data_IF_197378921692
#
_entry.id   IF_197378921692
#
_cell.length_a   1.000
_cell.length_b   1.000
_cell.length_c   1.000
_cell.angle_alpha   90.00
_cell.angle_beta   90.00
_cell.angle_gamma   90.00
#
_symmetry.space_group_name_H-M   'P 1'
#
loop_
_entity.id
_entity.type
_entity.pdbx_description
1 polymer ?
#
# COMPACT_ATOMS: atom_id res chain seq x y z
N UNK A 1 3.98 11.43 -4.92
CA UNK A 1 4.04 10.36 -6.31
C UNK A 1 4.27 11.15 -7.43
N UNK A 2 5.13 10.93 -8.68
CA UNK A 2 5.63 11.60 -9.81
C UNK A 2 5.15 10.80 -10.99
N UNK A 3 4.01 11.03 -11.90
CA UNK A 3 3.41 10.07 -13.24
C UNK A 3 3.41 11.32 -14.57
N UNK A 4 4.33 10.36 -15.51
CA UNK A 4 4.66 11.05 -16.34
C UNK A 4 5.07 12.88 -16.45
N UNK A 5 5.45 13.01 -15.54
CA UNK A 5 6.23 14.31 -15.28
C UNK A 5 5.74 14.98 -14.45
N UNK A 6 4.41 14.20 -14.17
CA UNK A 6 3.62 15.26 -12.91
C UNK A 6 3.50 15.06 -11.71
N UNK A 7 3.90 15.61 -10.46
CA UNK A 7 3.95 15.32 -9.23
C UNK A 7 2.71 15.50 -8.69
N UNK A 8 1.76 14.34 -7.78
CA UNK A 8 0.88 14.82 -7.24
C UNK A 8 1.32 14.44 -5.61
N UNK A 9 0.44 14.78 -4.88
CA UNK A 9 0.56 15.42 -3.44
C UNK A 9 -1.02 15.33 -2.99
N UNK A 10 -1.20 15.00 -1.39
CA UNK A 10 -2.53 15.80 -1.11
C UNK A 10 -1.78 16.91 0.04
N UNK A 11 -2.77 17.92 -0.11
CA UNK A 11 -2.63 19.17 1.09
C UNK A 11 -3.86 19.23 1.50
N UNK A 12 -3.98 19.84 2.65
CA UNK A 12 -4.94 20.12 3.24
C UNK A 12 -5.05 22.06 2.68
N UNK A 13 -6.52 22.24 3.01
CA UNK A 13 -6.84 23.95 2.78
C UNK A 13 -7.03 24.40 4.15
N UNK A 14 -6.46 24.96 4.76
CA UNK A 14 -6.40 25.56 6.32
C UNK A 14 -8.11 26.44 6.44
N UNK A 15 -8.47 26.97 5.29
CA UNK A 15 -9.71 28.10 5.47
C UNK A 15 -10.97 27.27 5.32
N UNK A 16 -10.99 25.79 5.63
CA UNK A 16 -12.09 25.26 5.75
C UNK A 16 -11.70 23.83 6.48
N UNK A 17 -12.15 23.18 7.63
CA UNK A 17 -12.07 22.53 8.27
C UNK A 17 -12.02 20.96 7.57
N UNK A 18 -10.98 20.50 7.13
CA UNK A 18 -10.45 19.28 6.60
C UNK A 18 -11.14 18.81 5.24
N UNK A 19 -10.64 19.66 4.47
CA UNK A 19 -10.74 19.74 3.16
C UNK A 19 -9.33 19.49 2.56
N UNK A 20 -9.35 18.50 1.40
CA UNK A 20 -8.46 17.72 1.39
C UNK A 20 -8.34 17.95 0.03
N UNK A 21 -7.46 18.66 -0.77
CA UNK A 21 -7.36 18.75 -2.51
C UNK A 21 -5.66 17.66 -2.65
N UNK A 22 -5.96 17.44 -3.66
CA UNK A 22 -4.86 16.81 -4.62
C UNK A 22 -3.91 18.18 -5.47
N UNK A 23 -2.80 18.46 -4.91
CA UNK A 23 -1.91 19.48 -5.79
C UNK A 23 -1.00 18.53 -6.97
N UNK A 24 -1.66 19.06 -8.19
CA UNK A 24 -0.80 18.01 -9.32
C UNK A 24 0.17 19.76 -9.74
N UNK A 25 1.68 18.78 -9.71
CA UNK A 25 2.76 19.94 -9.59
C UNK A 25 3.17 19.74 -11.77
N UNK A 26 3.49 19.84 -12.19
CA UNK A 26 3.96 19.67 -13.58
C UNK A 26 5.54 19.94 -13.87
N UNK A 27 6.02 19.42 -13.77
CA UNK A 27 7.33 19.36 -13.59
C UNK A 27 8.39 20.44 -14.70
N UNK A 28 7.34 20.19 -15.93
CA UNK A 28 7.78 20.47 -17.03
C UNK A 28 7.83 22.22 -16.94
N UNK A 29 6.35 22.34 -16.87
CA UNK A 29 5.90 23.51 -16.96
C UNK A 29 6.01 24.70 -15.79
N UNK A 30 6.27 23.98 -14.46
CA UNK A 30 6.25 24.40 -13.39
C UNK A 30 5.10 24.97 -12.72
N UNK A 31 4.04 24.21 -13.51
CA UNK A 31 2.42 24.95 -13.57
C UNK A 31 1.32 24.26 -11.90
N UNK A 32 0.82 24.76 -11.58
CA UNK A 32 -0.19 23.92 -10.66
C UNK A 32 -1.27 23.84 -10.80
N UNK A 33 -2.23 22.87 -10.93
CA UNK A 33 -3.22 22.41 -10.86
C UNK A 33 -3.85 21.93 -9.44
N UNK A 34 -5.33 21.45 -9.61
CA UNK A 34 -5.83 21.19 -8.26
C UNK A 34 -6.89 20.11 -8.63
N UNK A 35 -6.92 19.45 -7.76
CA UNK A 35 -8.15 18.02 -8.02
C UNK A 35 -8.90 18.32 -6.56
N UNK A 36 -10.31 18.45 -6.46
CA UNK A 36 -11.07 18.11 -5.19
C UNK A 36 -11.58 16.86 -4.81
N UNK A 37 -10.75 16.64 -3.42
CA UNK A 37 -11.29 15.38 -3.07
C UNK A 37 -12.00 15.22 -2.00
N UNK A 38 -13.24 14.48 -1.96
CA UNK A 38 -14.22 14.44 -1.28
C UNK A 38 -13.93 14.39 0.70
N UNK A 39 -12.56 13.47 1.10
CA UNK A 39 -12.21 13.26 1.72
C UNK A 39 -10.47 12.56 2.03
N UNK A 40 -10.27 12.50 2.97
CA UNK A 40 -8.80 12.28 2.95
C UNK A 40 -8.69 10.20 2.49
N UNK A 41 -7.39 10.48 1.38
CA UNK A 41 -7.33 9.17 0.79
C UNK A 41 -5.98 8.98 0.61
N UNK A 42 -5.56 8.01 -0.20
CA UNK A 42 -3.74 7.67 -0.61
C UNK A 42 -3.73 7.80 -1.69
N UNK A 43 -3.00 8.51 -2.10
CA UNK A 43 -2.72 8.21 -3.88
C UNK A 43 -2.04 6.92 -3.88
N UNK A 44 -2.33 6.45 -5.50
CA UNK A 44 -1.91 5.38 -5.99
C UNK A 44 -1.40 5.46 -7.32
N UNK A 45 -0.54 4.89 -8.08
CA UNK A 45 -0.12 5.11 -9.83
C UNK A 45 -0.85 3.69 -9.96
N UNK A 46 -1.82 3.60 -10.19
CA UNK A 46 -2.92 2.71 -10.61
C UNK A 46 -2.57 2.15 -12.63
N UNK A 47 -1.66 1.86 -13.16
CA UNK A 47 -1.21 1.72 -14.41
C UNK A 47 -1.13 2.67 -15.02
N UNK A 48 -0.24 3.43 -14.62
CA UNK A 48 -0.14 4.54 -15.86
C UNK A 48 -0.62 6.02 -14.87
N UNK A 49 -1.88 5.89 -14.25
CA UNK A 49 -2.67 6.65 -13.77
C UNK A 49 -2.77 6.85 -12.28
N UNK A 50 -2.89 8.53 -12.03
CA UNK A 50 -3.34 8.81 -10.81
C UNK A 50 -4.88 8.00 -10.49
N UNK A 51 -4.77 7.40 -9.43
CA UNK A 51 -5.46 6.59 -8.63
C UNK A 51 -5.99 7.14 -7.04
N UNK A 52 -7.36 7.54 -6.39
CA UNK A 52 -7.30 7.77 -4.64
C UNK A 52 -7.83 5.67 -4.42
N UNK A 53 -7.23 6.05 -3.06
CA UNK A 53 -7.55 4.62 -2.58
C UNK A 53 -8.07 4.92 -1.00
N UNK A 54 -9.10 4.92 -0.54
CA UNK A 54 -9.47 4.68 0.87
C UNK A 54 -10.22 3.36 1.58
N UNK A 55 -10.13 3.50 2.30
CA UNK A 55 -11.73 2.28 3.23
C UNK A 55 -12.76 3.66 3.48
N UNK A 56 -13.54 3.06 3.41
CA UNK A 56 -15.07 3.66 3.50
C UNK A 56 -15.17 4.48 5.06
N UNK A 57 -14.96 3.93 5.75
CA UNK A 57 -14.62 4.25 7.82
C UNK A 57 -13.28 4.67 7.75
N UNK A 58 -12.21 5.34 6.97
CA UNK A 58 -11.27 5.60 6.86
C UNK A 58 -11.05 6.53 7.83
N UNK A 59 -10.69 7.07 8.89
CA UNK A 59 -10.04 8.37 9.55
C UNK A 59 -8.87 8.55 9.55
N UNK A 60 -8.89 10.21 9.85
CA UNK A 60 -7.58 10.96 9.38
C UNK A 60 -6.65 10.88 10.15
N UNK A 61 -5.81 9.89 9.58
CA UNK A 61 -4.53 9.52 10.53
C UNK A 61 -3.33 10.44 10.65
N UNK A 62 -3.58 11.85 9.82
CA UNK A 62 -2.83 13.34 10.74
C UNK A 62 -3.39 13.74 11.75
N UNK A 63 -4.79 13.33 12.08
CA UNK A 63 -5.31 14.22 13.02
C UNK A 63 -4.98 13.82 13.93
N UNK A 64 -4.84 11.95 14.20
CA UNK A 64 -4.50 11.10 14.91
C UNK A 64 -3.00 11.53 15.33
N UNK A 65 -2.26 11.59 14.70
CA UNK A 65 -1.12 11.65 14.86
C UNK A 65 -0.24 13.07 15.26
N UNK A 66 -1.22 13.99 15.34
CA UNK A 66 -1.33 15.32 15.71
C UNK A 66 -1.08 15.53 17.45
N UNK A 67 -2.32 14.56 17.98
CA UNK A 67 -2.48 14.22 19.28
C UNK A 67 -1.36 14.16 20.05
N UNK A 68 -0.36 13.16 19.22
CA UNK A 68 0.90 12.75 19.47
C UNK A 68 0.99 10.99 20.05
N UNK A 69 -0.36 10.46 19.87
CA UNK A 69 -0.80 8.98 19.40
C UNK A 69 -0.08 8.13 18.45
N UNK A 70 0.60 6.95 19.17
CA UNK A 70 0.71 5.97 17.93
C UNK A 70 -0.08 5.71 17.47
N UNK A 71 0.01 5.27 15.85
CA UNK A 71 -0.99 5.66 15.14
C UNK A 71 -1.59 3.67 15.37
N UNK A 72 -0.43 3.16 15.39
CA UNK A 72 -1.19 1.08 15.38
C UNK A 72 -1.46 1.24 16.93
N UNK A 73 -1.26 1.63 18.10
CA UNK A 73 -1.89 1.82 19.10
C UNK A 73 -3.19 2.31 19.24
N UNK A 74 -3.89 3.75 18.68
CA UNK A 74 -4.97 4.24 18.49
C UNK A 74 -5.46 2.89 17.59
N UNK A 75 -5.07 2.53 16.18
CA UNK A 75 -5.92 1.69 15.66
C UNK A 75 -6.36 0.76 16.56
N UNK A 76 -5.26 -0.23 17.01
CA UNK A 76 -5.50 -1.00 18.17
C UNK A 76 -6.91 -0.84 19.42
N UNK A 77 -6.74 -0.01 19.96
CA UNK A 77 -7.49 0.91 21.16
C UNK A 77 -9.06 0.63 19.99
N UNK A 78 -9.31 1.49 18.95
CA UNK A 78 -10.03 1.75 18.26
C UNK A 78 -10.72 0.63 17.43
N UNK A 79 -10.16 -0.66 17.09
CA UNK A 79 -10.71 -1.28 16.21
C UNK A 79 -12.54 -1.55 16.50
N UNK A 80 -13.63 -0.83 16.17
CA UNK A 80 -14.67 -1.33 15.87
C UNK A 80 -14.82 -2.92 15.40
N UNK A 81 -15.35 -3.24 15.98
CA UNK A 81 -16.01 -4.91 15.30
C UNK A 81 -16.82 -4.69 14.46
N UNK A 82 -17.54 -3.62 14.12
CA UNK A 82 -18.77 -3.49 12.99
C UNK A 82 -18.02 -2.19 12.13
N UNK A 83 -16.54 -2.54 11.76
CA UNK A 83 -15.84 -1.52 10.81
C UNK A 83 -16.29 -1.99 9.43
N UNK A 84 -16.74 -0.80 8.71
CA UNK A 84 -17.09 -1.14 6.96
C UNK A 84 -15.52 -1.71 6.54
N UNK A 85 -16.05 -2.97 5.90
CA UNK A 85 -15.01 -3.38 4.92
C UNK A 85 -14.80 -3.28 3.65
N UNK A 86 -15.13 -1.75 3.17
CA UNK A 86 -15.05 -1.15 2.08
C UNK A 86 -14.05 -0.67 1.28
N UNK A 87 -13.09 -1.01 0.66
CA UNK A 87 -12.38 -0.51 0.01
C UNK A 87 -12.65 0.29 -1.69
N UNK A 88 -12.98 1.81 -1.15
CA UNK A 88 -12.79 2.85 -2.66
C UNK A 88 -11.59 2.81 -3.50
N UNK A 89 -11.96 2.83 -4.91
CA UNK A 89 -10.73 2.97 -5.45
C UNK A 89 -11.36 3.93 -6.76
N UNK A 90 -10.57 4.80 -6.38
CA UNK A 90 -10.90 5.97 -7.90
C UNK A 90 -10.01 5.78 -8.72
N UNK A 91 -10.07 5.41 -10.19
CA UNK A 91 -9.31 6.00 -11.13
C UNK A 91 -9.18 7.37 -12.13
N UNK A 92 -8.71 8.25 -12.42
CA UNK A 92 -8.60 9.25 -13.07
C UNK A 92 -8.57 9.43 -14.35
N UNK A 93 -9.54 9.40 -15.12
CA UNK A 93 -9.40 9.03 -16.77
C UNK A 93 -9.17 10.14 -17.80
N UNK A 94 -9.91 11.29 -16.80
CA UNK A 94 -9.31 12.39 -17.60
C UNK A 94 -8.97 13.46 -16.29
N UNK A 95 -8.36 13.72 -16.46
CA UNK A 95 -7.75 15.02 -16.05
C UNK A 95 -8.19 16.64 -16.07
N UNK A 96 -8.31 16.92 -16.79
CA UNK A 96 -8.89 18.00 -17.23
C UNK A 96 -10.49 18.65 -17.15
N UNK A 97 -11.09 17.11 -17.58
CA UNK A 97 -12.26 17.08 -17.11
C UNK A 97 -12.46 16.41 -15.69
N UNK A 98 -11.83 16.39 -14.93
CA UNK A 98 -11.75 15.63 -13.72
C UNK A 98 -12.64 14.32 -13.78
N UNK A 99 -12.64 13.66 -14.35
CA UNK A 99 -13.42 12.35 -15.01
C UNK A 99 -12.92 11.34 -13.91
N UNK A 100 -13.81 10.09 -13.57
CA UNK A 100 -13.39 9.24 -11.93
C UNK A 100 -14.13 7.96 -13.15
N UNK A 101 -13.11 7.29 -12.65
CA UNK A 101 -13.72 5.30 -12.83
C UNK A 101 -13.84 5.22 -11.24
N UNK A 102 -14.88 4.86 -10.56
CA UNK A 102 -15.16 4.55 -9.28
C UNK A 102 -15.32 2.93 -9.01
N UNK A 103 -15.00 2.12 -7.95
CA UNK A 103 -15.23 1.15 -7.78
C UNK A 103 -15.48 1.09 -6.38
N UNK A 104 -16.00 -0.11 -5.71
CA UNK A 104 -16.06 -0.43 -4.16
C UNK A 104 -15.89 -1.96 -4.48
N UNK A 105 -14.94 -2.45 -3.11
CA UNK A 105 -14.73 -3.83 -2.89
C UNK A 105 -15.17 -3.85 -1.62
N UNK A 106 -15.66 -4.83 -1.05
CA UNK A 106 -16.29 -5.09 0.23
C UNK A 106 -15.96 -6.72 0.75
N UNK A 107 -14.73 -6.55 1.99
CA UNK A 107 -14.70 -8.07 2.18
C UNK A 107 -15.40 -8.41 3.18
N UNK A 108 -15.66 -9.62 3.90
CA UNK A 108 -16.64 -10.49 4.75
C UNK A 108 -15.89 -11.06 5.19
N UNK A 109 -14.64 -11.51 4.78
CA UNK A 109 -13.53 -12.47 5.46
C UNK A 109 -12.36 -11.94 6.77
N UNK A 110 -12.87 -12.47 7.65
CA UNK A 110 -12.35 -12.04 8.89
C UNK A 110 -10.77 -12.40 9.25
N UNK A 111 -10.54 -13.14 7.96
CA UNK A 111 -8.70 -13.23 7.92
C UNK A 111 -8.01 -12.14 7.18
N UNK A 112 -8.90 -11.16 6.75
CA UNK A 112 -8.08 -9.76 6.13
C UNK A 112 -8.29 -8.58 7.33
N UNK A 113 -7.38 -8.66 8.39
CA UNK A 113 -7.22 -7.62 9.26
C UNK A 113 -6.85 -6.54 8.58
N UNK A 114 -7.18 -5.58 7.95
CA UNK A 114 -7.24 -4.61 7.24
C UNK A 114 -6.42 -3.37 8.31
N UNK A 115 -6.85 -2.97 9.25
CA UNK A 115 -6.68 -2.12 10.18
C UNK A 115 -4.60 -2.05 10.62
N UNK A 116 -4.10 -3.66 10.27
CA UNK A 116 -2.85 -3.90 10.97
C UNK A 116 -1.95 -3.90 9.18
N UNK A 117 -2.60 -3.27 8.48
CA UNK A 117 -2.24 -3.29 6.73
C UNK A 117 -2.46 -1.56 6.46
N UNK A 118 -0.91 -1.68 5.56
CA UNK A 118 -0.82 -0.48 5.14
C UNK A 118 -1.10 -0.35 3.24
N UNK A 119 -1.51 0.50 2.74
CA UNK A 119 -1.67 0.14 1.36
C UNK A 119 -0.09 0.39 0.64
N UNK A 120 0.57 0.12 0.35
CA UNK A 120 1.88 0.27 -0.30
C UNK A 120 2.16 0.74 -1.94
N UNK A 121 1.01 0.65 -2.32
CA UNK A 121 0.66 1.25 -3.68
C UNK A 121 0.54 0.46 -5.16
N UNK A 122 0.67 -0.15 -6.26
CA UNK A 122 0.00 -1.11 -6.96
C UNK A 122 1.21 -1.32 -8.31
N UNK A 123 1.56 -2.61 -8.41
CA UNK A 123 2.18 -3.14 -9.64
C UNK A 123 1.82 -2.75 -10.92
N UNK A 124 3.02 -2.63 -11.84
CA UNK A 124 2.41 -2.08 -13.50
C UNK A 124 1.11 -3.03 -13.57
N UNK A 125 0.84 -4.57 -13.23
CA UNK A 125 0.13 -5.39 -13.66
C UNK A 125 -1.32 -5.13 -13.22
N UNK A 126 -1.75 -3.50 -12.21
CA UNK A 126 -2.70 -3.65 -11.66
C UNK A 126 -3.24 -4.10 -10.30
N UNK A 127 -2.62 -4.84 -9.89
CA UNK A 127 -2.43 -5.31 -8.56
C UNK A 127 -2.32 -4.59 -7.51
N UNK A 128 -3.21 -4.21 -6.37
CA UNK A 128 -3.36 -3.55 -5.47
C UNK A 128 -2.29 -4.44 -3.96
N UNK A 129 -1.29 -3.81 -3.62
CA UNK A 129 -0.62 -4.12 -2.62
C UNK A 129 -0.54 -4.01 -1.67
N UNK A 130 -0.58 -4.33 -0.54
CA UNK A 130 -1.39 -4.05 1.09
C UNK A 130 0.24 -5.06 1.73
N UNK A 131 0.57 -4.61 3.14
CA UNK A 131 1.35 -5.11 4.00
C UNK A 131 1.14 -4.20 5.38
N UNK A 132 1.65 -5.93 6.14
CA UNK A 132 1.49 -5.76 7.62
C UNK A 132 2.52 -4.83 7.83
N UNK A 133 1.61 -3.71 8.76
CA UNK A 133 2.32 -2.08 9.73
C UNK A 133 3.88 -2.73 10.14
N UNK A 134 3.24 -3.93 10.80
CA UNK A 134 4.03 -4.08 11.95
C UNK A 134 4.65 -5.76 11.56
N UNK A 135 6.09 -5.73 11.97
CA UNK A 135 6.76 -7.01 12.11
C UNK A 135 6.82 -7.15 13.54
N UNK A 136 6.52 -8.90 14.16
CA UNK A 136 6.16 -9.21 15.26
C UNK A 136 7.89 -10.56 14.63
N UNK A 137 8.48 -10.84 15.82
CA UNK A 137 9.41 -11.96 15.72
C UNK A 137 8.29 -12.64 16.12
N UNK A 138 8.83 -14.52 15.43
CA UNK A 138 8.00 -15.41 15.59
C UNK A 138 6.81 -15.71 15.22
N UNK A 139 6.12 -14.54 14.45
CA UNK A 139 4.83 -14.33 13.93
C UNK A 139 4.96 -14.25 12.65
N UNK A 140 4.21 -14.60 11.51
CA UNK A 140 4.47 -14.88 10.47
C UNK A 140 4.23 -13.24 9.69
N UNK A 141 4.95 -13.04 8.87
CA UNK A 141 4.41 -11.41 7.84
C UNK A 141 3.90 -11.45 6.93
N UNK A 142 2.64 -11.08 6.50
CA UNK A 142 2.49 -11.15 5.32
C UNK A 142 2.24 -10.05 4.10
N UNK A 143 2.21 -9.94 3.28
CA UNK A 143 1.88 -9.04 2.23
C UNK A 143 1.05 -9.73 0.87
N UNK A 144 -0.15 -9.35 0.49
CA UNK A 144 -1.60 -9.41 0.25
C UNK A 144 -1.14 -8.48 -1.24
N UNK A 145 -1.51 -9.63 -2.39
CA UNK A 145 -1.90 -8.83 -3.71
C UNK A 145 -3.61 -8.88 -3.60
N UNK A 146 -4.11 -7.69 -4.31
CA UNK A 146 -5.49 -7.92 -4.64
C UNK A 146 -5.63 -7.72 -6.32
N UNK A 147 -6.32 -7.99 -6.68
CA UNK A 147 -6.49 -8.12 -8.05
C UNK A 147 -7.71 -7.26 -8.45
N UNK A 148 -7.96 -6.02 -8.33
CA UNK A 148 -9.42 -5.59 -8.53
C UNK A 148 -10.25 -5.93 -10.25
N UNK A 149 -9.50 -6.18 -11.05
CA UNK A 149 -10.63 -6.66 -12.23
C UNK A 149 -11.16 -8.12 -12.20
N UNK A 150 -10.31 -8.81 -11.39
CA UNK A 150 -10.69 -10.31 -11.03
C UNK A 150 -11.32 -10.72 -9.53
N UNK A 151 -11.60 -9.49 -8.94
CA UNK A 151 -11.82 -9.56 -7.13
C UNK A 151 -10.92 -10.91 -6.55
N UNK A 152 -9.91 -10.79 -6.74
CA UNK A 152 -9.41 -11.84 -6.40
C UNK A 152 -8.08 -11.14 -5.07
N UNK A 153 -8.02 -11.88 -3.83
CA UNK A 153 -6.82 -11.43 -2.72
C UNK A 153 -5.80 -12.75 -2.58
N UNK A 154 -4.56 -12.42 -2.73
CA UNK A 154 -3.50 -13.72 -2.65
C UNK A 154 -2.91 -13.24 -1.62
N UNK A 155 -2.49 -13.75 -0.64
CA UNK A 155 -1.73 -13.80 0.94
C UNK A 155 -0.03 -14.57 0.40
N UNK A 156 0.95 -13.32 0.72
CA UNK A 156 2.23 -13.95 0.77
C UNK A 156 2.50 -14.12 1.85
N UNK A 157 3.33 -15.30 2.90
CA UNK A 157 4.13 -15.08 3.63
C UNK A 157 5.27 -15.01 3.47
N UNK A 158 5.83 -13.97 4.16
CA UNK A 158 7.73 -13.54 3.67
C UNK A 158 7.97 -14.07 4.77
N UNK A 159 9.04 -14.93 5.01
CA UNK A 159 9.80 -15.57 5.85
C UNK A 159 10.95 -14.59 6.84
N UNK A 160 10.55 -14.02 7.03
CA UNK A 160 11.20 -12.56 8.66
C UNK A 160 12.05 -11.96 7.85
N UNK A 161 12.35 -11.42 8.51
CA UNK A 161 13.70 -10.37 8.40
C UNK A 161 14.80 -10.61 8.88
N UNK A 162 14.85 -12.31 9.27
CA UNK A 162 16.17 -12.88 9.58
C UNK A 162 16.50 -12.40 11.10
N UNK A 163 18.01 -12.45 11.47
CA UNK A 163 18.52 -12.46 12.81
C UNK A 163 18.59 -10.70 12.78
N UNK A 164 18.64 -10.03 11.92
CA UNK A 164 18.58 -8.34 11.86
C UNK A 164 17.49 -7.90 12.76
N UNK A 165 16.44 -8.19 12.79
CA UNK A 165 15.14 -7.61 13.68
C UNK A 165 14.94 -8.93 14.80
N UNK A 166 15.23 -8.76 16.27
CA UNK A 166 14.98 -9.53 17.54
C UNK A 166 13.96 -8.93 17.98
N UNK A 167 13.08 -7.62 17.74
CA UNK A 167 11.99 -6.75 18.64
C UNK A 167 11.10 -6.36 17.64
N UNK A 168 10.30 -6.38 17.93
CA UNK A 168 8.83 -5.78 17.03
C UNK A 168 9.38 -4.19 16.28
N UNK A 169 9.14 -4.23 15.15
CA UNK A 169 9.29 -2.87 14.31
C UNK A 169 8.25 -2.72 13.23
N UNK A 170 8.15 -1.48 13.20
CA UNK A 170 6.97 -1.19 11.74
C UNK A 170 7.88 -1.01 10.71
N UNK A 171 6.86 -1.64 9.20
CA UNK A 171 7.64 -2.10 8.42
C UNK A 171 6.61 -0.69 7.36
N UNK A 172 7.66 -0.25 6.34
CA UNK A 172 7.30 0.49 5.18
C UNK A 172 7.20 -0.62 4.05
N UNK A 173 6.40 -0.48 3.10
CA UNK A 173 6.80 -1.19 2.20
C UNK A 173 6.99 -0.04 0.85
N UNK A 174 6.97 -0.43 -0.57
CA UNK A 174 7.67 0.22 -1.66
C UNK A 174 7.11 -0.57 -2.58
N UNK A 175 6.34 -0.05 -3.62
CA UNK A 175 6.23 -0.91 -4.87
C UNK A 175 6.70 -0.25 -6.02
N UNK A 176 7.25 -0.56 -6.83
CA UNK A 176 7.95 -0.21 -8.12
C UNK A 176 9.46 0.47 -7.35
N UNK A 177 9.82 -0.34 -6.75
CA UNK A 177 11.58 -0.12 -6.75
C UNK A 177 11.96 -1.09 -8.13
N UNK A 178 12.94 0.17 -8.56
CA UNK A 178 13.93 -0.21 -9.73
C UNK A 178 15.35 -0.14 -8.89
N UNK A 179 15.64 -1.29 -8.16
CA UNK A 179 17.21 -0.78 -8.21
C UNK A 179 17.88 -1.01 -9.20
N UNK A 180 19.00 0.46 -9.16
CA UNK A 180 20.01 0.33 -9.99
C UNK A 180 20.90 -0.83 -9.51
N UNK A 181 20.94 -1.58 -9.70
CA UNK A 181 22.15 -2.55 -9.64
C UNK A 181 23.38 -2.47 -10.41
N UNK A 182 24.57 -1.57 -9.65
CA UNK A 182 26.01 -2.46 -10.42
C UNK A 182 26.13 -3.48 -9.91
N UNK A 183 27.10 -4.29 -10.61
CA UNK A 183 27.64 -5.20 -10.15
C UNK A 183 28.18 -5.45 -8.61
N UNK A 184 29.00 -4.85 -8.77
CA UNK A 184 29.21 -4.27 -6.87
C UNK A 184 28.27 -4.44 -5.53
N UNK A 185 26.64 -4.21 -5.71
CA UNK A 185 25.70 -3.92 -4.61
C UNK A 185 25.18 -5.56 -4.88
N UNK A 186 25.16 -6.05 -6.19
CA UNK A 186 25.19 -7.42 -6.13
C UNK A 186 25.53 -8.34 -5.19
N UNK A 187 26.63 -8.12 -4.53
CA UNK A 187 27.62 -8.89 -3.37
C UNK A 187 27.58 -8.24 -2.29
N UNK A 188 26.58 -7.14 -1.81
CA UNK A 188 26.66 -7.16 -0.66
C UNK A 188 25.09 -7.67 0.02
N UNK A 189 24.29 -7.40 -1.20
CA UNK A 189 22.56 -8.30 -1.35
C UNK A 189 22.56 -9.81 -0.86
N UNK A 190 23.73 -10.72 -1.82
CA UNK A 190 24.18 -11.74 -1.17
C UNK A 190 24.49 -12.04 0.02
N UNK A 191 24.88 -10.68 0.72
CA UNK A 191 25.33 -11.39 2.38
C UNK A 191 24.43 -11.35 3.25
N UNK A 192 23.30 -10.63 3.00
CA UNK A 192 22.09 -10.28 3.78
C UNK A 192 20.60 -11.28 3.80
N UNK A 193 20.89 -12.16 3.14
CA UNK A 193 19.48 -13.43 2.49
C UNK A 193 20.37 -14.31 3.14
N UNK A 194 19.35 -15.09 4.19
CA UNK A 194 19.75 -16.90 3.68
C UNK A 194 19.89 -17.22 2.72
N UNK A 195 20.59 -18.46 2.07
CA UNK A 195 20.64 -19.09 0.84
C UNK A 195 19.75 -19.41 0.77
N UNK A 196 18.95 -19.05 -0.89
CA UNK A 196 17.44 -19.80 -0.78
C UNK A 196 17.74 -21.32 -0.58
N UNK A 197 17.02 -21.92 0.02
CA UNK A 197 17.04 -23.85 -0.30
C UNK A 197 15.99 -23.75 -1.71
N UNK A 198 16.45 -24.36 -2.38
CA UNK A 198 16.08 -25.14 -3.95
C UNK A 198 15.20 -26.14 -2.97
N UNK A 199 13.79 -26.02 -3.40
CA UNK A 199 12.68 -27.45 -3.28
C UNK A 199 13.09 -28.28 -3.55
N UNK A 200 13.29 -29.27 -2.55
CA UNK A 200 13.57 -31.33 -2.92
C UNK A 200 12.32 -31.64 -3.65
N UNK A 201 12.60 -31.72 -4.59
CA UNK A 201 11.32 -32.66 -5.78
C UNK A 201 11.58 -34.42 -5.37
N UNK A 202 10.62 -35.05 -4.47
CA UNK A 202 10.62 -36.13 -4.62
C UNK A 202 9.84 -36.67 -5.34
N UNK A 203 10.98 -37.25 -6.29
CA UNK A 203 10.79 -38.59 -7.12
C UNK A 203 9.93 -39.42 -6.87
N UNK A 204 8.43 -39.83 -6.85
CA UNK A 204 7.88 -41.08 -6.30
C UNK A 204 8.59 -42.55 -7.24
N UNK A 205 9.01 -42.90 -6.75
CA UNK A 205 9.34 -44.66 -7.14
C UNK A 205 8.39 -45.23 -7.41
N UNK A 206 7.96 -45.07 -8.61
CA UNK A 206 6.72 -46.19 -9.39
C UNK A 206 8.27 -47.47 -9.34
N UNK A 207 7.06 -48.46 -8.54
CA UNK A 207 7.69 -49.73 -8.03
C UNK A 207 6.46 -51.12 -8.48
N UNK A 208 7.04 -51.90 -9.83
CA UNK A 208 6.41 -53.02 -10.21
C UNK A 208 5.75 -54.12 -9.17
#
# INVERSE_FOLDING_TARGET
>A
MCINGVLYFLAERAEISFDYVIVCFDVRSETFTFIDVERFCRLINYKGKLAVIYWEDDVDIYEICYYGKDLDEYLEENLDADATNELRVWVLEDVEKQKWSKYAYTWTDDTFFRRHLSIAGATASGEIVFSMRKYTPKQPFYVFYFNPEKNTLQRVEIQGFGEAFKKTCSVCTFVNHVEDLDVNDLKQLKSVHPPLVQPEYYESSDSE
#
